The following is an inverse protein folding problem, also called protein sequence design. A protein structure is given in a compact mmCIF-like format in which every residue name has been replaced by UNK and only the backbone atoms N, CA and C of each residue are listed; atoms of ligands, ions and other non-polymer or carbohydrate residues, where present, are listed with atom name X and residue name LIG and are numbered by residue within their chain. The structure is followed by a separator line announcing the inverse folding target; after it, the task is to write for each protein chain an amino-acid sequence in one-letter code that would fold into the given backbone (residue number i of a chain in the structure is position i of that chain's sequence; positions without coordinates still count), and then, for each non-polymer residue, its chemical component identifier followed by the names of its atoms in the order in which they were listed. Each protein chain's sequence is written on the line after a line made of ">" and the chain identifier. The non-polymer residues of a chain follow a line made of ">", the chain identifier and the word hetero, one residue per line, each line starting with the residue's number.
data_IF_171817789741
#
_entry.id   IF_171817789741
#
_cell.length_a   1.000
_cell.length_b   1.000
_cell.length_c   1.000
_cell.angle_alpha   90.00
_cell.angle_beta   90.00
_cell.angle_gamma   90.00
#
_symmetry.space_group_name_H-M   'P 1'
#
loop_
_entity.id
_entity.type
_entity.pdbx_description
1 polymer ?
#
# COMPACT_ATOMS: atom_id res chain seq x y z
N UNK A 1 4.83 -27.25 -42.86
CA UNK A 1 4.60 -26.04 -41.57
C UNK A 1 3.77 -26.99 -41.03
N UNK A 2 3.81 -27.30 -39.75
CA UNK A 2 2.88 -27.61 -38.61
C UNK A 2 1.67 -26.67 -38.25
N UNK A 3 0.44 -27.61 -38.59
CA UNK A 3 -0.59 -26.27 -37.95
C UNK A 3 -0.76 -26.73 -36.60
N UNK A 4 -0.67 -25.11 -35.97
CA UNK A 4 -0.34 -25.21 -34.16
C UNK A 4 -1.85 -25.10 -33.89
N UNK A 5 -2.30 -26.25 -33.25
CA UNK A 5 -3.77 -26.65 -33.42
C UNK A 5 -4.54 -24.79 -32.09
N UNK A 6 -5.14 -24.05 -32.82
CA UNK A 6 -6.25 -23.33 -31.92
C UNK A 6 -6.44 -23.89 -31.10
N UNK A 7 -6.61 -24.89 -30.24
CA UNK A 7 -7.21 -25.23 -28.83
C UNK A 7 -5.95 -24.86 -28.00
N UNK A 8 -4.40 -25.17 -28.55
CA UNK A 8 -3.30 -25.14 -27.47
C UNK A 8 -2.73 -23.61 -27.42
N UNK A 9 -3.18 -22.82 -28.70
CA UNK A 9 -3.34 -21.36 -28.19
C UNK A 9 -4.22 -20.66 -26.96
N UNK A 10 -5.33 -21.24 -27.35
CA UNK A 10 -6.48 -20.51 -26.23
C UNK A 10 -5.76 -21.15 -24.63
N UNK A 11 -5.34 -22.29 -24.51
CA UNK A 11 -5.07 -22.98 -23.06
C UNK A 11 -3.90 -22.36 -22.76
N UNK A 12 -2.65 -21.74 -23.69
CA UNK A 12 -1.69 -20.47 -23.47
C UNK A 12 -2.18 -19.50 -22.71
N UNK A 13 -3.61 -18.86 -23.66
CA UNK A 13 -3.73 -17.76 -23.50
C UNK A 13 -4.52 -17.71 -22.13
N UNK A 14 -5.28 -18.41 -21.71
CA UNK A 14 -6.22 -19.12 -20.86
C UNK A 14 -5.28 -19.25 -19.11
N UNK A 15 -4.06 -19.51 -19.46
CA UNK A 15 -2.84 -19.27 -18.39
C UNK A 15 -2.43 -18.23 -17.73
N UNK A 16 -2.38 -17.32 -19.41
CA UNK A 16 -1.88 -15.98 -19.37
C UNK A 16 -3.25 -15.62 -18.51
N UNK A 17 -4.21 -15.33 -18.58
CA UNK A 17 -5.16 -14.89 -17.89
C UNK A 17 -5.59 -15.19 -16.52
N UNK A 18 -5.00 -16.69 -16.06
CA UNK A 18 -5.26 -17.13 -14.58
C UNK A 18 -3.99 -16.64 -13.79
N UNK A 19 -2.81 -15.88 -14.20
CA UNK A 19 -1.99 -15.17 -13.52
C UNK A 19 -2.34 -13.65 -13.67
N UNK A 20 -3.69 -13.46 -13.66
CA UNK A 20 -4.47 -11.74 -13.24
C UNK A 20 -4.37 -11.96 -11.75
N UNK A 21 -4.52 -12.83 -11.30
CA UNK A 21 -4.44 -12.66 -9.56
C UNK A 21 -2.82 -12.29 -9.42
N UNK A 22 -2.43 -11.35 -8.33
CA UNK A 22 -1.47 -11.45 -7.71
C UNK A 22 -0.42 -10.58 -8.60
N UNK A 23 -0.54 -9.00 -8.21
CA UNK A 23 0.35 -8.19 -8.25
C UNK A 23 0.67 -6.98 -6.70
N UNK A 24 0.12 -8.02 -5.60
CA UNK A 24 1.47 -6.96 -4.53
C UNK A 24 2.71 -7.25 -5.51
N UNK A 25 3.72 -6.68 -5.33
CA UNK A 25 5.40 -6.52 -5.71
C UNK A 25 5.56 -7.93 -5.20
N UNK A 26 6.10 -8.67 -5.62
CA UNK A 26 6.16 -10.54 -5.83
C UNK A 26 6.81 -10.42 -4.22
N UNK A 27 6.29 -11.05 -3.50
CA UNK A 27 5.89 -11.59 -2.33
C UNK A 27 7.79 -12.21 -1.75
N UNK A 28 8.18 -11.83 -0.65
CA UNK A 28 9.68 -12.38 -0.82
C UNK A 28 9.49 -13.80 0.00
N UNK A 29 10.46 -13.93 -0.98
CA UNK A 29 9.87 -15.69 -0.63
C UNK A 29 10.58 -16.52 -0.04
N UNK A 30 10.83 -16.98 1.28
CA UNK A 30 11.79 -17.63 2.26
C UNK A 30 12.48 -16.79 2.78
N UNK A 31 12.20 -15.42 2.71
CA UNK A 31 13.06 -14.64 4.20
C UNK A 31 12.37 -14.80 5.25
N UNK A 32 13.35 -14.87 6.06
CA UNK A 32 13.19 -15.41 8.22
C UNK A 32 12.71 -13.50 8.38
N UNK A 33 11.66 -13.66 8.88
CA UNK A 33 10.98 -12.21 9.17
C UNK A 33 11.10 -12.31 10.77
N UNK A 34 11.70 -13.58 11.51
CA UNK A 34 11.84 -13.36 12.81
C UNK A 34 13.58 -12.13 12.99
N UNK A 35 13.91 -12.58 11.71
CA UNK A 35 15.07 -11.03 12.07
C UNK A 35 14.77 -9.92 12.10
N UNK A 36 13.25 -9.58 12.03
CA UNK A 36 13.38 -8.25 12.31
C UNK A 36 13.22 -7.74 13.44
N UNK A 37 12.70 -8.34 14.39
CA UNK A 37 12.65 -7.65 16.00
C UNK A 37 13.84 -7.16 16.30
N UNK A 38 14.89 -8.07 16.05
CA UNK A 38 16.82 -6.96 16.02
C UNK A 38 17.19 -6.22 15.53
N UNK A 39 16.26 -5.13 14.16
CA UNK A 39 16.56 -4.41 13.55
C UNK A 39 15.92 -3.04 13.52
N UNK A 40 16.34 -2.26 13.14
CA UNK A 40 15.91 -0.64 13.43
C UNK A 40 15.97 -0.22 11.95
N UNK A 41 14.66 0.03 11.86
CA UNK A 41 14.03 1.54 10.33
C UNK A 41 15.02 2.24 10.49
N UNK A 42 16.02 2.57 9.28
CA UNK A 42 16.28 4.03 9.39
C UNK A 42 15.41 4.67 8.28
N UNK A 43 14.54 5.62 8.57
CA UNK A 43 13.77 6.89 7.65
C UNK A 43 14.84 7.75 7.81
N UNK A 44 15.33 8.37 6.04
CA UNK A 44 16.36 9.47 5.84
C UNK A 44 15.71 10.73 6.29
N UNK A 45 16.51 11.52 7.16
CA UNK A 45 16.74 12.99 7.29
C UNK A 45 16.37 13.49 6.18
N UNK A 46 15.88 14.71 6.78
CA UNK A 46 15.89 16.32 5.41
C UNK A 46 17.05 16.43 4.90
N UNK A 47 18.18 16.30 5.89
CA UNK A 47 19.75 16.99 5.42
C UNK A 47 20.67 16.34 4.56
N UNK A 48 20.36 14.82 4.65
CA UNK A 48 20.75 13.20 4.16
C UNK A 48 20.13 13.71 2.80
N UNK A 49 19.70 14.05 1.93
CA UNK A 49 18.78 14.15 0.88
C UNK A 49 17.89 15.11 0.27
N UNK A 50 18.46 16.09 0.11
CA UNK A 50 17.18 17.69 -0.20
C UNK A 50 16.98 17.44 -1.47
N UNK A 51 17.51 17.32 -2.85
CA UNK A 51 17.44 16.85 -3.67
C UNK A 51 16.19 15.76 -3.78
N UNK A 52 16.27 14.66 -2.76
CA UNK A 52 15.29 13.95 -2.63
C UNK A 52 14.49 14.10 -2.81
N UNK A 53 14.10 15.05 -1.43
CA UNK A 53 12.68 15.35 -0.73
C UNK A 53 12.06 16.52 -1.76
N UNK A 54 13.13 16.95 -2.79
CA UNK A 54 12.34 18.12 -3.58
C UNK A 54 11.55 17.21 -4.70
N UNK A 55 12.18 16.33 -5.16
CA UNK A 55 11.28 14.82 -5.52
C UNK A 55 10.16 13.91 -5.01
N UNK A 56 10.30 13.30 -4.01
CA UNK A 56 9.05 13.29 -2.99
C UNK A 56 7.89 14.14 -2.83
N UNK A 57 8.39 15.46 -2.61
CA UNK A 57 7.28 16.47 -2.59
C UNK A 57 6.68 16.95 -3.40
N UNK A 58 5.55 15.75 -4.10
CA UNK A 58 4.48 16.58 -5.41
C UNK A 58 3.94 18.09 -5.42
N UNK A 59 3.64 18.94 -4.12
CA UNK A 59 3.02 19.93 -4.51
C UNK A 59 3.93 21.01 -3.20
N UNK A 60 4.80 21.59 -3.70
CA UNK A 60 5.11 23.13 -2.98
C UNK A 60 5.41 23.57 -1.70
N UNK A 61 5.19 22.90 -0.81
CA UNK A 61 4.74 22.61 0.75
C UNK A 61 6.32 23.32 1.01
N UNK A 62 6.68 22.56 0.89
CA UNK A 62 8.80 22.81 1.09
C UNK A 62 9.11 24.01 0.65
N UNK A 63 8.60 24.37 -0.46
CA UNK A 63 8.73 25.42 -1.73
C UNK A 63 8.38 26.92 -0.67
N UNK A 64 7.25 26.58 0.45
CA UNK A 64 6.78 27.90 0.89
C UNK A 64 7.83 28.36 2.39
N UNK A 65 8.57 27.30 2.51
CA UNK A 65 9.62 27.55 4.09
C UNK A 65 11.01 28.17 3.32
N UNK A 66 11.10 29.13 3.08
CA UNK A 66 12.49 29.87 2.88
C UNK A 66 14.03 29.29 3.48
N UNK A 67 13.92 28.49 5.15
CA UNK A 67 15.08 28.12 5.26
C UNK A 67 15.20 26.83 5.58
N UNK A 68 16.93 26.34 5.04
CA UNK A 68 16.68 24.64 4.99
C UNK A 68 16.88 24.58 6.40
N UNK A 69 16.92 24.92 7.61
CA UNK A 69 16.65 24.40 8.67
C UNK A 69 15.31 24.23 9.47
N UNK A 70 14.18 24.75 9.16
CA UNK A 70 12.65 25.19 9.06
C UNK A 70 12.05 23.65 8.38
N UNK A 71 13.00 23.39 7.02
CA UNK A 71 12.46 22.30 6.35
C UNK A 71 12.88 21.57 6.49
N UNK A 72 13.96 21.33 7.26
CA UNK A 72 14.41 20.09 8.27
C UNK A 72 13.56 20.02 9.12
N UNK A 73 13.43 20.73 10.39
CA UNK A 73 12.60 20.48 11.25
C UNK A 73 11.07 19.91 11.22
N UNK A 74 10.22 20.73 9.98
CA UNK A 74 9.19 20.94 9.69
C UNK A 74 8.92 19.12 9.30
N UNK A 75 10.03 18.61 8.24
CA UNK A 75 10.03 17.47 7.63
C UNK A 75 10.43 16.00 9.08
N UNK A 76 11.10 16.48 10.05
CA UNK A 76 11.55 15.41 10.99
C UNK A 76 10.13 15.45 11.91
N UNK A 77 9.57 16.19 11.91
CA UNK A 77 8.50 16.56 12.91
C UNK A 77 7.43 15.74 12.10
N UNK A 78 6.86 15.88 10.87
CA UNK A 78 5.75 15.09 10.27
C UNK A 78 6.17 13.96 10.55
N UNK A 79 7.07 13.84 10.08
CA UNK A 79 7.73 12.03 10.09
C UNK A 79 7.31 11.13 11.52
N UNK A 80 7.69 12.08 12.92
CA UNK A 80 8.00 11.71 13.98
C UNK A 80 6.23 11.31 14.19
N UNK A 81 5.34 12.36 13.76
CA UNK A 81 4.07 12.45 14.12
C UNK A 81 3.12 11.35 13.11
N UNK A 82 4.04 11.11 11.86
CA UNK A 82 3.00 10.31 10.78
C UNK A 82 3.46 8.46 11.63
N UNK A 83 4.16 8.33 12.23
CA UNK A 83 5.10 6.67 12.52
C UNK A 83 4.44 7.08 14.03
N UNK A 84 4.17 7.84 14.89
CA UNK A 84 3.66 7.70 16.23
C UNK A 84 1.86 7.29 15.76
N UNK A 85 1.09 8.05 14.95
CA UNK A 85 -0.03 7.50 14.41
C UNK A 85 -0.22 6.37 13.73
N UNK A 86 1.12 6.06 13.10
CA UNK A 86 1.01 4.57 11.96
C UNK A 86 0.40 3.10 12.65
N UNK A 87 -0.28 2.50 12.24
CA UNK A 87 -0.08 0.97 12.57
C UNK A 87 1.38 -0.02 12.43
N UNK A 88 2.31 0.78 11.53
CA UNK A 88 3.48 0.14 11.92
C UNK A 88 4.51 -0.22 13.15
N UNK A 89 4.80 -1.79 13.21
CA UNK A 89 5.09 -2.30 14.31
C UNK A 89 6.34 -3.69 14.51
N UNK A 90 6.41 -3.38 13.06
CA UNK A 90 7.55 -4.63 12.54
C UNK A 90 8.83 -4.75 13.48
N UNK A 91 8.85 -3.54 13.75
CA UNK A 91 10.36 -2.80 14.22
C UNK A 91 10.36 -1.43 14.67
N UNK A 92 11.28 -1.19 15.97
CA UNK A 92 11.82 0.17 16.23
C UNK A 92 12.43 1.07 14.81
N UNK A 93 12.17 2.51 15.04
CA UNK A 93 12.25 3.37 13.49
C UNK A 93 13.67 4.49 14.57
N UNK A 94 14.01 5.01 13.98
CA UNK A 94 15.09 5.88 13.80
C UNK A 94 15.13 6.83 12.35
N UNK A 95 14.93 7.80 12.50
CA UNK A 95 14.79 9.54 12.09
C UNK A 95 16.26 9.95 11.88
N UNK A 96 17.57 9.30 10.69
CA UNK A 96 18.75 9.63 10.69
C UNK A 96 19.13 10.32 9.58
N UNK A 97 20.23 10.66 9.34
CA UNK A 97 21.30 10.48 8.09
C UNK A 97 21.92 9.09 7.90
N UNK A 98 22.29 9.26 6.72
CA UNK A 98 23.04 7.68 6.34
C UNK A 98 23.27 7.32 5.31
N UNK A 99 24.55 6.49 5.11
CA UNK A 99 25.25 6.27 3.61
C UNK A 99 24.79 4.85 3.32
N UNK A 100 23.38 5.20 2.46
CA UNK A 100 23.21 3.40 1.95
C UNK A 100 24.02 2.71 1.20
N UNK A 101 25.16 2.97 0.15
CA UNK A 101 26.14 2.27 0.16
C UNK A 101 27.16 2.01 1.08
N UNK A 102 27.20 2.66 2.01
CA UNK A 102 28.32 1.95 3.02
C UNK A 102 27.43 1.02 3.99
N UNK A 103 26.29 1.34 4.21
CA UNK A 103 25.60 0.14 5.04
C UNK A 103 25.48 -0.99 4.23
N UNK A 104 24.99 -0.77 2.77
CA UNK A 104 24.94 -2.48 2.41
C UNK A 104 26.16 -2.76 1.85
N UNK A 105 27.07 -2.06 1.67
CA UNK A 105 28.66 -3.29 1.99
C UNK A 105 29.54 -3.64 3.18
N UNK A 106 28.66 -2.80 4.19
CA UNK A 106 28.98 -3.42 5.59
C UNK A 106 27.81 -4.36 5.77
N UNK A 107 27.03 -4.83 5.39
CA UNK A 107 25.90 -5.62 5.26
C UNK A 107 25.29 -5.50 6.88
N UNK A 108 25.26 -4.43 7.06
CA UNK A 108 24.81 -3.62 8.68
C UNK A 108 23.69 -4.99 9.08
N UNK A 109 24.14 -5.31 10.14
CA UNK A 109 23.12 -6.67 10.85
C UNK A 109 21.83 -5.59 11.78
N UNK A 110 21.78 -4.83 11.74
CA UNK A 110 20.74 -4.30 12.83
C UNK A 110 19.81 -2.97 11.85
N UNK A 111 20.27 -2.86 10.68
CA UNK A 111 19.80 -2.15 9.76
C UNK A 111 18.48 -2.83 8.91
N UNK A 112 17.49 -1.57 8.65
CA UNK A 112 16.59 -1.81 7.39
C UNK A 112 16.70 -0.26 7.43
N UNK A 113 16.53 -0.39 5.61
CA UNK A 113 17.03 1.10 5.07
C UNK A 113 15.62 1.71 4.82
N UNK A 114 14.91 2.20 4.45
CA UNK A 114 14.02 3.05 3.85
C UNK A 114 14.50 3.95 2.74
N UNK A 115 14.22 2.96 1.54
CA UNK A 115 14.40 4.34 0.27
C UNK A 115 13.58 4.06 -0.58
N UNK A 116 13.53 4.53 -1.34
CA UNK A 116 12.63 5.33 -2.57
C UNK A 116 12.84 5.40 -3.95
N UNK A 117 12.25 5.01 -5.20
CA UNK A 117 12.63 4.82 -6.06
C UNK A 117 11.57 5.15 -7.35
N UNK A 118 12.02 5.83 -7.96
CA UNK A 118 11.45 6.65 -9.54
C UNK A 118 11.79 6.48 -10.39
N UNK A 119 10.88 5.59 -11.55
CA UNK A 119 11.09 5.11 -12.35
C UNK A 119 11.07 6.60 -13.84
N UNK A 120 11.57 6.35 -15.18
CA UNK A 120 11.40 6.81 -16.06
C UNK A 120 9.62 7.13 -16.58
N UNK A 121 8.76 6.33 -15.60
CA UNK A 121 7.27 6.38 -16.19
C UNK A 121 6.73 7.32 -15.12
N UNK A 122 7.79 8.17 -14.39
CA UNK A 122 6.86 8.93 -13.59
C UNK A 122 6.52 8.10 -12.22
N UNK A 123 6.34 6.54 -11.83
CA UNK A 123 6.08 6.06 -10.85
C UNK A 123 7.18 5.83 -9.70
N UNK A 124 6.51 6.77 -8.60
CA UNK A 124 7.21 5.93 -6.77
C UNK A 124 7.21 4.97 -6.33
N UNK A 125 8.17 4.59 -5.86
CA UNK A 125 7.74 3.25 -4.72
C UNK A 125 9.02 3.37 -3.60
N UNK A 126 8.06 3.15 -2.71
CA UNK A 126 9.29 2.81 -1.10
C UNK A 126 9.23 1.87 -0.93
N UNK A 127 10.71 1.17 -0.35
CA UNK A 127 10.87 -0.01 -0.38
C UNK A 127 11.74 0.00 0.92
N UNK A 128 11.39 -1.10 1.82
CA UNK A 128 12.32 -1.74 2.97
C UNK A 128 13.52 -2.72 2.55
N UNK A 129 14.48 -2.24 2.99
CA UNK A 129 16.03 -2.81 2.95
C UNK A 129 16.60 -3.18 3.82
N UNK A 130 16.49 -4.55 4.18
CA UNK A 130 17.80 -5.56 4.59
C UNK A 130 19.24 -5.50 4.31
N UNK A 131 19.96 -4.95 4.90
CA UNK A 131 21.51 -4.75 4.86
C UNK A 131 22.22 -6.05 4.82
N UNK A 132 21.81 -6.75 5.95
CA UNK A 132 22.80 -7.96 6.39
C UNK A 132 21.23 -9.29 7.12
N UNK A 133 21.51 -10.54 6.95
CA UNK A 133 22.63 -10.78 6.57
C UNK A 133 23.07 -11.29 4.97
N UNK A 134 21.91 -10.93 4.01
CA UNK A 134 21.72 -11.13 3.06
C UNK A 134 20.78 -10.01 2.90
N UNK A 135 21.41 -9.04 2.04
CA UNK A 135 20.55 -7.80 0.99
C UNK A 135 19.20 -8.01 0.54
N UNK A 136 18.40 -7.92 1.13
CA UNK A 136 17.34 -8.28 0.77
C UNK A 136 15.90 -7.07 0.92
N UNK A 137 15.42 -6.48 -0.55
CA UNK A 137 13.81 -5.97 -0.16
C UNK A 137 12.67 -7.05 0.47
N UNK A 138 12.69 -6.42 1.66
CA UNK A 138 11.58 -7.15 2.34
C UNK A 138 10.18 -6.49 2.03
N UNK A 139 9.80 -5.28 2.12
CA UNK A 139 8.44 -4.62 1.51
C UNK A 139 8.29 -3.66 0.74
N UNK A 140 7.29 -3.35 -0.05
CA UNK A 140 7.16 -2.27 -0.64
C UNK A 140 6.28 -1.82 -0.92
N UNK A 141 5.72 -0.56 -1.59
CA UNK A 141 4.24 -0.06 -1.81
C UNK A 141 4.83 1.27 -2.66
N UNK A 142 3.72 1.29 -3.30
CA UNK A 142 3.26 2.18 -4.83
C UNK A 142 2.97 4.14 -3.70
N UNK A 143 3.58 5.23 -4.44
CA UNK A 143 3.40 6.04 -3.32
C UNK A 143 2.67 7.00 -4.52
N UNK A 144 2.72 6.50 -5.66
CA UNK A 144 1.93 7.50 -6.44
C UNK A 144 0.86 8.49 -6.53
N UNK A 145 0.67 9.72 -6.38
CA UNK A 145 -0.24 10.56 -5.87
C UNK A 145 -0.20 10.92 -3.96
N UNK A 146 0.72 10.31 -3.32
CA UNK A 146 1.33 10.98 -2.22
C UNK A 146 1.71 12.22 -2.54
N UNK A 147 1.59 13.36 -1.00
CA UNK A 147 1.97 14.08 -0.98
C UNK A 147 3.21 14.32 0.25
N UNK A 148 4.59 13.52 0.61
CA UNK A 148 4.63 13.14 2.01
C UNK A 148 6.10 14.56 1.97
N UNK A 149 4.88 15.24 1.71
CA UNK A 149 5.29 16.56 2.89
C UNK A 149 4.00 17.02 4.05
N UNK A 150 2.89 15.81 3.92
CA UNK A 150 2.22 15.71 4.68
C UNK A 150 2.24 14.51 5.50
N UNK A 151 1.91 14.62 6.70
CA UNK A 151 1.85 13.83 7.48
C UNK A 151 1.05 12.65 7.63
N UNK A 152 -0.44 12.56 7.09
CA UNK A 152 -1.63 11.93 6.81
C UNK A 152 -0.46 10.65 5.63
N UNK A 153 -0.63 11.55 4.63
CA UNK A 153 0.43 10.89 3.50
C UNK A 153 1.53 9.97 3.58
N UNK A 154 2.17 10.55 4.75
CA UNK A 154 3.36 9.99 5.68
C UNK A 154 2.82 8.47 6.13
N UNK A 155 1.61 8.70 6.71
CA UNK A 155 1.14 7.95 7.38
C UNK A 155 0.75 6.40 6.61
N UNK A 156 0.02 6.63 5.96
CA UNK A 156 -0.69 5.73 5.06
C UNK A 156 0.22 5.20 3.93
N UNK A 157 1.58 6.07 3.79
CA UNK A 157 2.53 5.28 2.80
C UNK A 157 3.26 4.20 4.05
N UNK A 158 3.07 4.43 5.12
CA UNK A 158 3.42 3.56 6.50
C UNK A 158 2.85 2.29 6.79
N UNK A 159 1.48 2.44 6.68
CA UNK A 159 0.74 1.68 6.76
C UNK A 159 0.26 0.50 5.24
N UNK A 160 0.54 1.24 4.33
CA UNK A 160 0.60 0.49 3.08
C UNK A 160 1.82 -1.03 3.43
N UNK A 161 3.27 -0.14 3.95
CA UNK A 161 4.32 -0.53 3.73
C UNK A 161 4.24 -2.04 5.19
N UNK A 162 3.57 -1.93 6.14
CA UNK A 162 3.34 -3.29 7.06
C UNK A 162 2.13 -3.40 6.54
N UNK A 163 1.39 -3.45 5.36
CA UNK A 163 0.52 -4.82 5.30
C UNK A 163 1.50 -5.08 4.32
N UNK A 164 2.16 -4.62 3.19
CA UNK A 164 3.47 -5.62 2.27
C UNK A 164 3.84 -6.41 3.29
N UNK A 165 4.56 -5.88 4.73
CA UNK A 165 5.06 -6.74 5.09
C UNK A 165 4.50 -8.32 6.17
N UNK A 166 3.10 -7.71 6.52
CA UNK A 166 2.32 -8.16 7.03
C UNK A 166 2.17 -9.62 5.61
N UNK A 167 1.60 -9.23 4.70
CA UNK A 167 0.98 -9.81 3.73
C UNK A 167 2.56 -10.97 3.40
N UNK A 168 3.98 -10.49 3.07
CA UNK A 168 4.97 -10.98 2.49
C UNK A 168 5.44 -12.18 3.31
N UNK A 169 4.87 -12.10 4.94
CA UNK A 169 5.08 -12.89 6.11
C UNK A 169 4.01 -14.23 6.09
N UNK A 170 2.92 -13.87 5.82
CA UNK A 170 1.86 -14.76 5.91
C UNK A 170 1.83 -15.44 4.73
N UNK A 171 2.56 -15.20 3.47
CA UNK A 171 3.06 -16.42 2.49
C UNK A 171 4.07 -17.14 2.67
N UNK A 172 4.93 -16.74 3.37
CA UNK A 172 6.13 -17.63 4.20
C UNK A 172 5.67 -18.41 5.43
N UNK A 173 4.93 -17.81 5.87
CA UNK A 173 3.97 -19.49 6.77
C UNK A 173 3.10 -20.17 5.87
N UNK A 174 2.49 -20.16 5.18
CA UNK A 174 1.88 -21.10 4.41
C UNK A 174 2.40 -21.68 3.59
N UNK A 175 4.07 -21.77 3.22
CA UNK A 175 5.27 -22.16 2.87
C UNK A 175 5.85 -22.79 3.74
N UNK A 176 5.62 -23.22 5.41
CA UNK A 176 6.58 -23.61 6.06
C UNK A 176 5.87 -23.84 7.10
N UNK A 177 6.25 -24.96 7.92
CA UNK A 177 5.34 -25.88 9.24
C UNK A 177 5.63 -24.60 10.53
N UNK A 178 6.43 -23.64 10.47
CA UNK A 178 6.91 -22.40 11.35
C UNK A 178 5.46 -21.43 11.50
N UNK A 179 4.25 -22.27 12.22
CA UNK A 179 3.35 -21.14 12.46
C UNK A 179 3.83 -20.18 13.40
N UNK A 180 3.95 -18.95 13.02
CA UNK A 180 4.14 -17.96 13.79
C UNK A 180 2.89 -17.29 14.80
N UNK A 181 2.70 -18.39 15.77
CA UNK A 181 1.46 -17.91 16.87
C UNK A 181 2.78 -17.17 17.36
N UNK A 182 1.85 -15.86 17.70
CA UNK A 182 2.00 -15.42 19.21
C UNK A 182 2.92 -13.38 18.61
N UNK A 183 3.04 -13.47 17.54
CA UNK A 183 2.96 -11.77 17.23
C UNK A 183 1.77 -11.29 17.07
N UNK A 184 1.82 -10.55 17.97
CA UNK A 184 0.62 -9.10 18.34
C UNK A 184 0.96 -8.27 17.30
N UNK A 185 0.43 -8.32 16.12
CA UNK A 185 0.48 -7.14 15.12
C UNK A 185 -0.59 -6.50 15.76
N UNK A 186 -0.70 -4.84 16.06
CA UNK A 186 -1.28 -4.26 15.98
C UNK A 186 -2.33 -3.88 14.53
N UNK A 187 -1.43 -4.51 13.15
CA UNK A 187 -2.38 -4.39 12.41
C UNK A 187 -3.13 -5.45 12.04
N UNK A 188 -3.21 -7.24 12.75
CA UNK A 188 -3.99 -7.85 12.65
C UNK A 188 -4.88 -7.64 13.52
N UNK A 189 -4.84 -6.50 14.83
CA UNK A 189 -5.63 -6.66 15.81
C UNK A 189 -6.44 -5.31 14.71
N UNK A 190 -6.02 -4.36 14.57
CA UNK A 190 -6.88 -3.32 13.77
C UNK A 190 -7.78 -4.25 12.81
N UNK A 191 -7.59 -4.80 12.20
CA UNK A 191 -7.95 -5.63 11.03
C UNK A 191 -9.20 -6.66 11.30
N UNK A 192 -9.11 -7.21 12.63
CA UNK A 192 -10.41 -7.69 12.69
C UNK A 192 -11.53 -7.06 13.64
N UNK A 193 -10.99 -6.08 14.59
CA UNK A 193 -12.03 -4.84 15.03
C UNK A 193 -12.58 -3.87 14.27
N UNK A 194 -11.61 -3.87 12.82
CA UNK A 194 -12.38 -3.15 11.49
C UNK A 194 -13.37 -3.89 11.42
N UNK A 195 -13.06 -5.25 10.56
CA UNK A 195 -14.05 -5.74 10.31
C UNK A 195 -15.32 -6.43 11.54
N UNK A 196 -14.90 -6.80 12.53
CA UNK A 196 -16.16 -7.11 13.57
C UNK A 196 -17.32 -5.80 13.49
N UNK A 197 -16.81 -4.24 13.14
CA UNK A 197 -17.81 -3.61 13.19
C UNK A 197 -18.21 -2.81 12.02
N UNK A 198 -17.71 -3.68 10.83
CA UNK A 198 -18.07 -3.22 9.15
C UNK A 198 -19.34 -3.14 8.89
N UNK A 199 -20.27 -3.50 9.74
CA UNK A 199 -21.63 -3.75 9.23
C UNK A 199 -22.09 -2.52 9.53
N UNK A 200 -21.57 -0.97 10.77
CA UNK A 200 -22.01 0.09 11.25
C UNK A 200 -21.26 1.07 10.33
N UNK A 201 -19.86 0.72 9.54
CA UNK A 201 -19.02 1.86 8.99
C UNK A 201 -20.22 2.08 7.78
N UNK A 202 -19.13 3.22 6.70
CA UNK A 202 -20.03 3.58 5.40
C UNK A 202 -19.14 3.69 4.69
N UNK A 203 -18.75 2.90 3.32
CA UNK A 203 -17.78 2.99 2.48
C UNK A 203 -17.90 4.03 1.52
N UNK A 204 -16.83 4.81 1.81
CA UNK A 204 -17.03 5.92 0.65
C UNK A 204 -16.04 5.29 -0.84
N UNK A 205 -16.89 5.67 -1.81
CA UNK A 205 -16.45 5.49 -2.91
C UNK A 205 -16.28 6.74 -3.66
N UNK A 206 -15.03 6.81 -4.16
CA UNK A 206 -14.78 8.50 -4.74
C UNK A 206 -15.67 8.52 -6.49
N UNK A 207 -16.04 9.52 -7.13
CA UNK A 207 -16.39 9.63 -8.07
C UNK A 207 -15.45 9.28 -9.19
N UNK A 208 -15.65 8.97 -10.14
CA UNK A 208 -14.51 8.88 -11.34
C UNK A 208 -14.72 10.05 -12.06
N UNK A 209 -13.65 11.00 -11.87
CA UNK A 209 -13.18 12.04 -12.57
C UNK A 209 -12.66 11.94 -13.77
N UNK A 210 -13.06 12.90 -14.89
CA UNK A 210 -12.86 12.30 -16.20
C UNK A 210 -12.78 13.97 -17.03
N UNK A 211 -11.74 14.35 -17.63
CA UNK A 211 -11.63 15.27 -18.80
C UNK A 211 -12.86 15.67 -20.04
N UNK A 212 -13.45 14.57 -20.23
CA UNK A 212 -14.99 13.72 -21.01
C UNK A 212 -15.78 13.70 -19.77
N UNK A 213 -16.70 14.50 -19.81
CA UNK A 213 -18.07 14.27 -19.08
C UNK A 213 -18.66 13.24 -19.42
N UNK A 214 -18.79 12.95 -20.90
CA UNK A 214 -19.67 11.17 -20.83
C UNK A 214 -18.97 10.07 -20.39
N UNK A 215 -17.77 10.24 -20.61
CA UNK A 215 -16.72 9.16 -20.41
C UNK A 215 -16.92 9.36 -18.58
N UNK A 216 -16.72 10.16 -17.64
CA UNK A 216 -16.88 10.55 -16.39
C UNK A 216 -18.63 9.41 -16.16
N UNK A 217 -19.61 10.00 -16.43
CA UNK A 217 -20.64 9.59 -16.48
C UNK A 217 -21.10 8.35 -16.80
N UNK A 218 -20.24 7.69 -17.94
CA UNK A 218 -20.27 6.11 -18.11
C UNK A 218 -19.66 4.96 -17.13
N UNK A 219 -18.68 5.43 -16.37
CA UNK A 219 -18.11 5.40 -15.63
C UNK A 219 -18.35 5.16 -13.98
N UNK A 220 -19.06 6.37 -14.23
CA UNK A 220 -19.91 6.37 -12.53
C UNK A 220 -21.20 5.49 -12.89
N UNK A 221 -21.45 5.55 -13.49
CA UNK A 221 -22.88 4.52 -13.69
C UNK A 221 -22.38 3.31 -13.79
N UNK A 222 -21.65 2.37 -14.08
CA UNK A 222 -20.39 1.19 -14.06
C UNK A 222 -20.66 0.99 -12.89
N UNK A 223 -19.77 1.95 -12.22
CA UNK A 223 -19.01 2.03 -10.61
C UNK A 223 -20.49 1.49 -9.59
N UNK A 224 -21.71 2.79 -10.00
CA UNK A 224 -22.88 2.35 -9.22
C UNK A 224 -23.39 1.27 -9.26
N UNK A 225 -23.23 0.54 -10.61
CA UNK A 225 -24.35 -1.20 -11.12
C UNK A 225 -23.44 -1.84 -10.12
N UNK A 226 -22.05 -2.20 -10.14
CA UNK A 226 -21.07 -2.85 -9.38
C UNK A 226 -21.43 -2.70 -7.83
N UNK A 227 -21.43 -1.38 -7.41
CA UNK A 227 -21.55 -1.38 -5.73
C UNK A 227 -23.14 -2.12 -5.26
N UNK A 228 -23.98 -2.15 -5.88
CA UNK A 228 -24.94 -3.12 -6.23
C UNK A 228 -25.03 -4.27 -4.79
N UNK A 229 -23.83 -4.73 -5.38
CA UNK A 229 -22.90 -5.88 -4.96
C UNK A 229 -22.46 -6.12 -3.82
N UNK A 230 -22.33 -5.32 -3.14
CA UNK A 230 -21.51 -4.20 -1.88
C UNK A 230 -22.35 -5.06 -0.75
N UNK A 231 -22.16 -5.79 0.11
CA UNK A 231 -22.87 -6.49 0.79
C UNK A 231 -22.55 -6.32 1.99
N UNK A 232 -20.91 -5.87 2.90
CA UNK A 232 -20.55 -5.72 4.18
C UNK A 232 -20.63 -4.40 5.06
N UNK A 233 -21.31 -3.50 4.08
CA UNK A 233 -21.59 -1.93 4.96
C UNK A 233 -22.66 -1.41 3.69
N UNK A 234 -23.13 -0.22 4.35
CA UNK A 234 -23.45 1.03 3.29
C UNK A 234 -22.48 1.23 2.52
N UNK A 235 -22.84 1.99 1.54
CA UNK A 235 -21.59 2.55 0.35
C UNK A 235 -22.18 4.26 0.81
N UNK A 236 -21.61 4.93 0.30
CA UNK A 236 -21.63 6.51 -0.14
C UNK A 236 -20.78 7.04 -1.58
N UNK A 237 -21.64 7.75 -2.46
CA UNK A 237 -20.70 7.64 -3.52
C UNK A 237 -20.62 9.33 -3.40
N UNK A 238 -19.49 9.63 -3.72
CA UNK A 238 -19.08 11.21 -2.80
C UNK A 238 -17.55 11.55 -3.60
N UNK A 239 -17.14 12.65 -3.06
CA UNK A 239 -15.94 13.35 -3.83
C UNK A 239 -14.10 12.88 -3.12
N UNK A 240 -13.35 12.78 -3.77
CA UNK A 240 -12.00 12.65 -2.83
C UNK A 240 -11.47 13.88 -1.91
N UNK A 241 -12.62 14.83 -2.49
CA UNK A 241 -11.99 15.97 -1.61
C UNK A 241 -13.23 15.98 0.11
N UNK A 242 -14.01 15.59 -0.31
CA UNK A 242 -15.12 14.84 1.04
C UNK A 242 -14.45 13.75 1.61
N UNK A 243 -14.05 12.65 0.82
CA UNK A 243 -13.26 11.61 1.78
C UNK A 243 -11.83 11.68 2.40
N UNK A 244 -11.37 13.25 1.80
CA UNK A 244 -9.80 13.58 2.64
C UNK A 244 -9.87 14.53 3.54
N UNK A 245 -11.75 14.97 3.74
CA UNK A 245 -11.98 15.56 5.21
C UNK A 245 -12.28 14.53 5.92
N UNK A 246 -13.09 13.77 5.96
CA UNK A 246 -13.05 12.16 6.88
C UNK A 246 -12.02 11.92 7.11
N UNK A 247 -11.29 11.51 6.27
CA UNK A 247 -9.61 10.86 6.42
C UNK A 247 -8.73 11.99 7.54
N UNK A 248 -8.88 13.31 7.35
CA UNK A 248 -8.18 13.99 8.09
C UNK A 248 -9.12 14.59 9.48
N UNK A 249 -10.22 14.30 9.55
CA UNK A 249 -10.80 14.31 10.81
C UNK A 249 -10.67 13.31 11.66
N UNK A 250 -10.35 11.70 11.11
CA UNK A 250 -10.22 10.71 11.68
C UNK A 250 -10.91 10.27 12.06
N UNK A 251 -12.25 10.03 11.06
CA UNK A 251 -13.76 9.55 11.87
C UNK A 251 -14.07 8.37 11.22
N UNK A 252 -14.09 7.44 12.71
CA UNK A 252 -14.23 6.02 13.11
C UNK A 252 -15.23 5.02 11.70
N UNK A 253 -16.39 6.27 11.62
CA UNK A 253 -17.48 5.40 11.06
C UNK A 253 -17.51 5.27 9.46
N UNK A 254 -16.05 5.67 8.67
CA UNK A 254 -15.87 5.66 8.01
C UNK A 254 -14.75 4.62 7.31
N UNK A 255 -14.60 4.42 6.09
CA UNK A 255 -13.74 3.47 5.46
C UNK A 255 -13.78 3.87 3.83
N UNK A 256 -12.65 4.56 3.10
CA UNK A 256 -12.43 4.77 1.88
C UNK A 256 -11.31 4.03 0.70
N UNK A 257 -12.55 3.73 -0.35
CA UNK A 257 -11.08 3.34 -1.61
C UNK A 257 -10.08 4.19 -1.91
N UNK A 258 -8.88 4.20 -1.94
CA UNK A 258 -7.76 4.60 -2.73
C UNK A 258 -7.56 4.00 -4.01
N UNK A 259 -6.94 4.59 -5.26
CA UNK A 259 -6.41 4.61 -6.46
C UNK A 259 -5.17 5.18 -6.57
N UNK A 260 -3.90 3.92 -6.47
CA UNK A 260 -2.81 4.38 -7.00
C UNK A 260 -2.32 3.77 -8.56
N UNK A 261 -2.29 4.86 -9.26
CA UNK A 261 -2.28 4.57 -10.77
C UNK A 261 -0.72 3.80 -11.09
N UNK A 262 -0.46 3.22 -11.75
CA UNK A 262 0.87 2.88 -11.48
C UNK A 262 1.14 2.78 -13.74
N UNK A 263 2.02 3.56 -14.05
CA UNK A 263 2.18 3.62 -15.43
C UNK A 263 3.38 2.68 -15.94
N UNK A 264 3.16 2.15 -17.37
CA UNK A 264 3.84 0.93 -17.86
C UNK A 264 3.97 1.35 -19.52
N UNK A 265 5.22 0.98 -20.03
CA UNK A 265 5.00 0.23 -21.39
C UNK A 265 5.03 -0.89 -21.52
N UNK A 266 4.52 -1.92 -22.68
CA UNK A 266 4.23 -2.55 -23.20
C UNK A 266 4.41 -2.75 -24.60
N UNK A 267 5.45 -2.77 -25.38
CA UNK A 267 5.70 -2.58 -27.36
C UNK A 267 5.51 -1.37 -26.88
N UNK A 268 6.15 -0.84 -26.20
CA UNK A 268 5.46 1.07 -26.36
C UNK A 268 4.54 1.87 -26.43
N UNK A 269 3.48 0.89 -25.54
CA UNK A 269 1.88 1.14 -25.70
C UNK A 269 1.92 1.15 -24.22
N UNK A 270 2.04 2.54 -23.82
CA UNK A 270 1.14 3.27 -22.40
C UNK A 270 0.55 2.73 -21.99
N UNK A 271 0.32 1.84 -21.08
CA UNK A 271 -0.30 0.52 -20.11
C UNK A 271 -0.78 1.23 -18.46
N UNK A 272 -1.54 1.58 -18.01
CA UNK A 272 -1.82 2.11 -16.42
C UNK A 272 -2.41 1.23 -15.71
N UNK A 273 -1.80 0.54 -14.94
CA UNK A 273 -2.63 -0.44 -13.95
C UNK A 273 -2.85 0.37 -12.51
N UNK A 274 -3.91 -0.45 -12.00
CA UNK A 274 -4.59 0.09 -10.21
C UNK A 274 -4.00 -0.62 -9.41
N UNK A 275 -3.76 0.44 -8.41
CA UNK A 275 -2.77 -0.70 -7.07
C UNK A 275 -4.13 0.02 -6.49
N UNK A 276 -5.34 -1.25 -5.67
CA UNK A 276 -6.42 -0.35 -4.86
C UNK A 276 -6.00 -0.92 -3.82
N UNK A 277 -6.74 0.11 -2.46
CA UNK A 277 -6.42 -0.34 -1.60
C UNK A 277 -8.23 0.17 -0.56
N UNK A 278 -8.11 -0.20 0.25
CA UNK A 278 -9.19 -0.15 1.31
C UNK A 278 -8.95 0.16 2.67
N UNK A 279 -9.26 1.45 2.84
CA UNK A 279 -8.60 2.13 4.35
C UNK A 279 -9.44 2.71 4.75
N UNK A 280 -9.16 2.54 6.17
CA UNK A 280 -9.90 3.35 7.13
C UNK A 280 -9.68 5.09 7.51
N UNK A 281 -10.80 5.39 7.62
CA UNK A 281 -11.00 7.16 7.81
C UNK A 281 -9.92 7.54 9.03
N UNK A 282 -10.16 7.01 10.25
CA UNK A 282 -9.45 6.95 11.55
C UNK A 282 -7.69 7.25 11.84
N UNK A 283 -7.21 6.14 10.94
CA UNK A 283 -6.04 5.25 11.22
C UNK A 283 -5.01 5.60 9.87
N UNK A 284 -5.99 5.45 8.71
CA UNK A 284 -5.15 5.43 7.67
C UNK A 284 -4.76 3.68 7.58
N UNK A 285 -5.15 2.61 7.88
CA UNK A 285 -5.18 1.21 8.12
C UNK A 285 -5.56 0.34 7.12
N UNK A 286 -4.75 0.41 6.07
CA UNK A 286 -4.62 -0.03 4.58
C UNK A 286 -5.50 -1.99 4.82
N UNK A 287 -6.70 -1.54 5.35
CA UNK A 287 -7.43 -3.13 5.24
C UNK A 287 -7.56 -4.52 4.29
N UNK A 288 -7.36 -3.64 3.35
CA UNK A 288 -7.10 -4.44 2.14
C UNK A 288 -5.96 -3.66 0.36
N UNK A 289 -5.72 -4.49 -0.21
CA UNK A 289 -5.09 -4.50 -1.31
C UNK A 289 -5.49 -5.11 -2.50
N UNK A 290 -5.02 -4.71 -3.54
CA UNK A 290 -5.77 -5.24 -4.54
C UNK A 290 -5.29 -4.67 -6.12
N UNK A 291 -4.87 -5.56 -6.96
CA UNK A 291 -4.69 -4.79 -8.24
C UNK A 291 -5.81 -4.77 -9.27
N UNK A 292 -6.17 -3.91 -9.57
CA UNK A 292 -7.50 -3.93 -10.41
C UNK A 292 -7.04 -3.34 -12.09
N UNK A 293 -8.28 -3.86 -13.13
CA UNK A 293 -8.28 -2.53 -14.07
C UNK A 293 -9.21 -1.53 -14.10
N UNK A 294 -9.19 -0.31 -14.52
CA UNK A 294 -9.22 0.69 -14.28
C UNK A 294 -11.30 0.78 -14.02
N UNK A 295 -11.41 -0.12 -13.91
CA UNK A 295 -13.28 -0.34 -13.90
C UNK A 295 -13.25 -1.52 -12.88
N UNK A 296 -14.54 -1.24 -11.74
CA UNK A 296 -14.63 -1.79 -10.48
C UNK A 296 -16.10 -3.06 -11.17
N UNK A 297 -16.37 -3.86 -11.49
CA UNK A 297 -17.27 -4.37 -11.98
C UNK A 297 -17.58 -5.00 -10.95
N UNK A 298 -19.05 -6.21 -10.71
CA UNK A 298 -19.90 -6.51 -9.79
C UNK A 298 -18.93 -7.78 -9.55
N UNK A 299 -18.40 -8.45 -9.81
CA UNK A 299 -17.77 -9.87 -9.72
C UNK A 299 -16.49 -9.70 -8.85
N UNK A 300 -15.84 -8.14 -9.17
CA UNK A 300 -14.60 -7.91 -8.77
C UNK A 300 -14.85 -7.62 -7.28
N UNK A 301 -15.72 -6.95 -7.40
CA UNK A 301 -16.21 -6.45 -5.66
C UNK A 301 -16.62 -7.79 -4.98
N UNK A 302 -17.01 -8.64 -5.44
CA UNK A 302 -17.72 -10.09 -4.89
C UNK A 302 -16.25 -10.48 -4.41
N UNK A 303 -15.35 -11.00 -4.91
CA UNK A 303 -13.95 -11.14 -5.11
C UNK A 303 -13.21 -10.21 -3.80
N UNK A 304 -13.21 -8.95 -4.42
CA UNK A 304 -12.93 -8.29 -2.85
C UNK A 304 -13.44 -8.52 -1.55
N UNK A 305 -14.62 -8.47 -1.58
CA UNK A 305 -15.57 -9.12 -0.08
C UNK A 305 -14.98 -10.24 0.14
N UNK A 306 -14.75 -11.36 -0.51
CA UNK A 306 -14.46 -12.73 -0.03
C UNK A 306 -13.45 -12.63 0.42
N UNK A 307 -12.32 -12.09 -0.21
CA UNK A 307 -10.96 -11.82 0.75
C UNK A 307 -10.77 -10.82 1.36
N UNK A 308 -11.37 -9.81 1.89
CA UNK A 308 -11.73 -9.64 3.12
C UNK A 308 -12.00 -10.40 4.36
N UNK A 309 -13.03 -10.71 3.91
CA UNK A 309 -13.73 -11.65 5.05
C UNK A 309 -12.77 -12.81 5.30
N UNK A 310 -12.23 -13.68 4.75
CA UNK A 310 -11.40 -14.63 4.49
C UNK A 310 -9.93 -14.21 5.20
N UNK A 311 -9.19 -12.77 5.40
CA UNK A 311 -8.28 -12.20 5.68
C UNK A 311 -8.71 -12.11 7.15
N UNK A 312 -10.05 -11.49 7.76
CA UNK A 312 -10.61 -11.54 8.73
C UNK A 312 -10.30 -12.59 9.66
N UNK A 313 -11.00 -13.73 9.21
CA UNK A 313 -10.97 -14.65 9.57
C UNK A 313 -9.95 -15.37 10.08
N UNK A 314 -8.78 -15.72 9.09
CA UNK A 314 -7.27 -16.17 9.31
C UNK A 314 -6.91 -14.90 10.67
N UNK A 315 -7.01 -13.93 10.38
CA UNK A 315 -6.37 -12.95 12.04
C UNK A 315 -6.97 -13.37 12.81
N UNK A 316 -8.18 -13.31 13.08
CA UNK A 316 -9.30 -13.93 14.73
C UNK A 316 -8.42 -15.41 14.89
N UNK A 317 -8.19 -16.33 14.08
CA UNK A 317 -7.34 -17.85 14.19
C UNK A 317 -6.16 -17.58 14.86
N UNK A 318 -5.41 -16.64 14.31
CA UNK A 318 -4.13 -16.13 14.20
C UNK A 318 -3.97 -15.85 15.98
N UNK A 319 -4.93 -14.94 16.43
CA UNK A 319 -4.96 -13.99 17.72
C UNK A 319 -5.51 -14.89 18.87
N UNK A 320 -6.21 -16.10 18.07
CA UNK A 320 -7.30 -16.72 19.44
C UNK A 320 -8.22 -16.06 19.57
N UNK A 321 -8.86 -15.30 18.58
CA UNK A 321 -10.23 -14.57 18.84
C UNK A 321 -11.51 -15.88 18.04
#
# INVERSE_FOLDING_TARGET
>A
MKKINQTTLSLLVMMLFSTIGFSQMAPVKKFDYSILEKKKLYIPTFEANEKFIQKMSKKGKYDKIADAKEKAAYYNKIWKEAMAESSYDATDYEIRAFDRKQLVKSKDKEAILMYFVFDDYGNGQVSLLVTGPKQQIIASSIINGLDLGEKNDIRLMMNMLNESLNTASELNEEGSKTNMKGMRSKYKEGVVEFYDNIGDKTFLVPKSEHKNEKKAAERNADLKEALKTWKLSKYEFTTEEEIENKRIEGDPDYYYWRDFPIYSAINGVRITYHFNVIISADSDDVLFSFMGKKRLKPETLEQIQSKIVTKANRYKKQLGK
#
